data_IF_900591855183
#
_entry.id   IF_900591855183
#
_cell.length_a   1.000
_cell.length_b   1.000
_cell.length_c   1.000
_cell.angle_alpha   90.00
_cell.angle_beta   90.00
_cell.angle_gamma   90.00
#
_symmetry.space_group_name_H-M   'P 1'
#
loop_
_entity.id
_entity.type
_entity.pdbx_description
1 polymer ?
#
# COMPACT_ATOMS: atom_id res chain seq x y z
N UNK A 1 18.06 -2.08 3.50
CA UNK A 1 16.99 -2.97 2.67
C UNK A 1 16.19 -3.20 4.07
N UNK A 2 14.80 -3.22 3.72
CA UNK A 2 13.82 -2.88 4.41
C UNK A 2 12.78 -4.19 4.38
N UNK A 3 12.43 -4.72 5.58
CA UNK A 3 11.31 -6.15 6.05
C UNK A 3 9.81 -5.24 5.19
N UNK A 4 9.23 -6.19 5.35
CA UNK A 4 7.67 -5.98 4.85
C UNK A 4 6.86 -5.76 6.38
N UNK A 5 7.65 -6.18 7.85
CA UNK A 5 7.32 -5.21 8.86
C UNK A 5 7.67 -3.46 9.00
N UNK A 6 8.84 -3.54 8.75
CA UNK A 6 9.40 -2.25 8.29
C UNK A 6 9.15 -1.31 7.57
N UNK A 7 7.90 -1.77 6.24
CA UNK A 7 6.92 -0.68 5.80
C UNK A 7 5.45 -0.94 6.77
N UNK A 8 5.19 -1.92 7.09
CA UNK A 8 3.66 -1.63 7.54
C UNK A 8 4.17 -0.49 8.65
N UNK A 9 5.03 -0.43 10.04
CA UNK A 9 5.75 0.33 11.02
C UNK A 9 5.68 1.43 10.21
N UNK A 10 6.20 1.84 9.17
CA UNK A 10 5.84 3.39 8.98
C UNK A 10 5.01 3.55 8.26
N UNK A 11 4.54 2.85 7.52
CA UNK A 11 2.73 3.63 7.15
C UNK A 11 1.74 3.50 8.37
N UNK A 12 1.83 2.98 9.38
CA UNK A 12 0.51 2.81 10.77
C UNK A 12 1.72 4.13 11.52
N UNK A 13 2.65 4.30 11.15
CA UNK A 13 3.65 5.47 11.95
C UNK A 13 3.27 7.28 11.63
N UNK A 14 2.88 6.72 10.20
CA UNK A 14 2.24 7.91 9.20
C UNK A 14 1.28 8.37 9.64
N UNK A 15 0.13 7.39 9.40
CA UNK A 15 -1.33 7.19 9.68
C UNK A 15 -1.58 7.93 11.18
N UNK A 16 -0.62 7.61 12.17
CA UNK A 16 -1.20 8.15 13.35
C UNK A 16 -0.86 10.11 13.69
N UNK A 17 -0.29 10.43 12.68
CA UNK A 17 0.66 11.80 12.78
C UNK A 17 -1.03 12.65 12.46
N UNK A 18 -1.74 13.42 13.08
CA UNK A 18 -2.30 14.46 12.87
C UNK A 18 -2.15 15.33 11.79
N UNK A 19 -0.89 15.91 11.50
CA UNK A 19 -0.39 16.34 10.21
C UNK A 19 -0.60 15.82 9.11
N UNK A 20 -0.48 14.27 9.11
CA UNK A 20 -0.89 13.91 7.60
C UNK A 20 -2.53 13.61 7.59
N UNK A 21 -3.18 13.85 6.16
CA UNK A 21 -4.22 13.42 5.86
C UNK A 21 -4.42 12.41 5.44
N UNK A 22 -3.45 12.27 4.30
CA UNK A 22 -3.53 11.13 3.46
C UNK A 22 -2.11 10.27 3.46
N UNK A 23 -2.10 8.93 2.77
CA UNK A 23 -1.37 8.47 2.76
C UNK A 23 -0.86 7.50 1.62
N UNK A 24 0.65 8.08 0.65
CA UNK A 24 0.54 6.71 -0.50
C UNK A 24 1.94 5.76 -0.45
N UNK A 25 1.36 4.52 -0.06
CA UNK A 25 2.67 3.92 0.39
C UNK A 25 3.04 2.76 -0.68
N UNK A 26 4.23 3.50 -1.78
CA UNK A 26 4.79 2.96 -2.52
C UNK A 26 6.17 2.26 -2.59
N UNK A 27 5.98 0.62 -2.82
CA UNK A 27 6.72 -0.25 -2.53
C UNK A 27 7.48 -0.60 -4.20
N UNK A 28 9.04 -0.85 -3.80
CA UNK A 28 9.52 -0.91 -5.15
C UNK A 28 10.37 -2.58 -4.54
N UNK A 29 9.49 -3.76 -4.67
CA UNK A 29 9.70 -4.81 -4.29
C UNK A 29 10.86 -5.75 -4.50
N UNK A 30 12.08 -4.82 -4.44
CA UNK A 30 13.52 -5.61 -4.38
C UNK A 30 14.42 -5.62 -3.67
N UNK A 31 13.79 -5.81 -2.51
CA UNK A 31 14.42 -6.17 -1.05
C UNK A 31 14.44 -7.32 -1.10
N UNK A 32 15.84 -8.24 -0.64
CA UNK A 32 15.41 -9.59 -0.93
C UNK A 32 14.76 -10.02 0.77
N UNK A 33 14.95 -9.28 1.97
CA UNK A 33 14.37 -9.07 2.85
C UNK A 33 12.68 -9.19 2.99
N UNK A 34 12.05 -9.13 1.93
CA UNK A 34 10.41 -9.21 1.44
C UNK A 34 9.88 -9.80 0.89
N UNK A 35 8.59 -10.37 1.73
CA UNK A 35 8.25 -11.68 0.67
C UNK A 35 6.97 -10.89 0.00
N UNK A 36 7.64 -11.15 -1.49
CA UNK A 36 7.14 -10.70 -2.92
C UNK A 36 7.14 -10.98 -3.96
N UNK A 37 7.84 -12.14 -4.10
CA UNK A 37 7.74 -12.63 -5.71
C UNK A 37 6.37 -13.59 -5.31
N UNK A 38 6.18 -14.70 -6.41
CA UNK A 38 4.81 -15.32 -6.16
C UNK A 38 4.78 -16.04 -5.36
N UNK A 39 6.10 -16.92 -5.17
CA UNK A 39 6.37 -17.87 -4.22
C UNK A 39 6.33 -17.95 -2.47
N UNK A 40 6.39 -16.47 -2.97
CA UNK A 40 6.65 -16.10 -1.52
C UNK A 40 5.20 -15.28 -0.69
N UNK A 41 4.39 -14.56 -1.84
CA UNK A 41 3.06 -13.28 -0.99
C UNK A 41 2.07 -14.43 0.04
N UNK A 42 1.98 -15.56 0.17
CA UNK A 42 1.15 -16.46 0.86
C UNK A 42 1.76 -16.37 1.80
N UNK A 43 2.81 -16.36 2.55
CA UNK A 43 4.34 -16.81 3.51
C UNK A 43 3.52 -15.60 4.60
N UNK A 44 3.36 -16.19 6.08
CA UNK A 44 3.05 -15.24 7.00
C UNK A 44 4.24 -14.08 7.20
N UNK A 45 3.15 -13.14 7.56
CA UNK A 45 4.38 -11.81 7.52
C UNK A 45 4.45 -10.87 6.44
N UNK A 46 3.68 -11.55 4.67
CA UNK A 46 3.84 -10.66 3.69
C UNK A 46 3.13 -9.55 4.13
N UNK A 47 3.44 -8.59 2.44
CA UNK A 47 2.67 -7.45 2.77
C UNK A 47 1.02 -8.06 2.40
N UNK A 48 0.79 -8.93 1.67
CA UNK A 48 -0.36 -9.45 1.70
C UNK A 48 -1.30 -9.80 2.87
N UNK A 49 -0.70 -9.86 3.94
CA UNK A 49 -1.18 -10.66 4.89
C UNK A 49 -1.35 -8.96 6.07
N UNK A 50 -0.10 -8.16 6.09
CA UNK A 50 -0.04 -6.79 6.59
C UNK A 50 -1.13 -6.03 6.13
N UNK A 51 -1.11 -5.74 4.79
CA UNK A 51 -1.48 -3.88 4.25
C UNK A 51 -3.17 -4.27 4.42
N UNK A 52 -4.18 -5.02 4.34
CA UNK A 52 -5.41 -4.85 4.47
C UNK A 52 -5.65 -4.80 5.98
N UNK A 53 -4.90 -5.29 7.15
CA UNK A 53 -5.37 -4.70 8.58
C UNK A 53 -4.85 -3.16 8.63
N UNK A 54 -3.76 -3.02 8.13
CA UNK A 54 -3.62 -1.03 8.06
C UNK A 54 -4.85 -0.76 7.14
N UNK A 55 -5.20 -0.62 6.44
CA UNK A 55 -6.18 -0.09 5.68
C UNK A 55 -7.44 -0.45 6.36
N UNK A 56 -7.63 -1.39 6.81
CA UNK A 56 -9.37 -1.76 8.01
C UNK A 56 -8.85 -0.81 9.39
N UNK A 57 -7.79 -0.58 9.86
CA UNK A 57 -7.67 0.26 11.06
C UNK A 57 -7.75 1.95 11.08
N UNK A 58 -7.99 2.27 9.84
CA UNK A 58 -7.64 4.01 9.39
C UNK A 58 -8.51 4.48 8.67
N UNK A 59 -9.09 5.81 9.28
CA UNK A 59 -10.76 6.69 8.20
C UNK A 59 -9.48 7.69 7.69
N UNK A 60 -8.57 7.55 7.29
CA UNK A 60 -7.23 8.28 6.47
C UNK A 60 -7.03 7.32 5.24
N UNK A 61 -7.31 8.52 4.33
CA UNK A 61 -7.18 7.64 2.77
C UNK A 61 -5.90 6.76 2.13
N UNK A 62 -5.76 5.59 2.24
CA UNK A 62 -4.62 4.90 1.79
C UNK A 62 -4.71 4.73 0.48
N UNK A 63 -3.67 5.30 -0.38
CA UNK A 63 -3.36 3.84 -1.74
C UNK A 63 -2.60 3.54 -1.20
N UNK A 64 -2.28 2.16 -2.24
CA UNK A 64 -0.89 1.73 -2.36
C UNK A 64 -0.35 1.48 -4.00
N UNK A 65 0.73 1.35 -3.99
CA UNK A 65 1.48 1.48 -5.58
C UNK A 65 2.21 -0.18 -4.95
N UNK A 66 2.58 -0.76 -6.32
CA UNK A 66 3.73 -1.77 -6.38
C UNK A 66 4.10 -1.13 -8.02
N UNK A 67 5.12 -0.69 -7.37
CA UNK A 67 6.47 -0.43 -8.18
C UNK A 67 7.54 -1.08 -9.15
N UNK A 68 7.45 -2.11 -9.85
CA UNK A 68 8.09 -3.10 -10.27
C UNK A 68 7.51 -3.44 -11.95
N UNK A 69 8.07 -4.00 -12.61
CA UNK A 69 8.13 -5.12 -13.67
C UNK A 69 6.81 -6.36 -13.17
N UNK A 70 6.55 -6.98 -14.57
CA UNK A 70 5.11 -7.47 -14.19
C UNK A 70 5.34 -9.19 -13.62
N UNK A 71 6.33 -9.31 -13.31
CA UNK A 71 6.78 -10.14 -12.29
C UNK A 71 6.23 -10.20 -10.43
N UNK A 72 5.98 -9.03 -10.21
CA UNK A 72 5.43 -8.41 -9.16
C UNK A 72 3.79 -8.27 -9.33
N UNK A 73 3.19 -8.77 -10.78
CA UNK A 73 1.70 -8.13 -10.84
C UNK A 73 0.80 -9.19 -9.97
N UNK A 74 1.34 -10.35 -9.76
CA UNK A 74 0.26 -11.52 -8.52
C UNK A 74 0.72 -10.35 -7.24
N UNK A 75 1.81 -10.52 -6.76
CA UNK A 75 1.73 -9.83 -5.03
C UNK A 75 0.70 -8.43 -5.32
N UNK A 76 0.55 -7.39 -6.62
CA UNK A 76 -0.46 -6.29 -6.59
C UNK A 76 -1.76 -6.87 -6.88
N UNK A 77 -1.89 -7.95 -7.33
CA UNK A 77 -3.30 -8.54 -7.59
C UNK A 77 -4.00 -9.34 -6.25
N UNK A 78 -3.20 -9.88 -5.69
CA UNK A 78 -3.64 -10.36 -4.19
C UNK A 78 -3.72 -9.44 -3.09
N UNK A 79 -3.11 -8.16 -3.26
CA UNK A 79 -2.98 -7.04 -2.63
C UNK A 79 -4.46 -6.50 -2.71
N UNK A 80 -4.80 -6.35 -3.97
CA UNK A 80 -6.23 -6.06 -4.31
C UNK A 80 -7.06 -6.60 -3.68
N UNK A 81 -7.18 -8.29 -4.54
CA UNK A 81 -8.34 -8.69 -4.03
C UNK A 81 -8.39 -9.17 -2.39
N UNK A 82 -7.69 -8.68 -1.63
CA UNK A 82 -7.71 -8.30 -0.16
C UNK A 82 -8.22 -7.11 0.43
N UNK A 83 -8.79 -5.86 -0.43
CA UNK A 83 -9.16 -5.09 -0.42
C UNK A 83 -8.95 -3.47 -0.44
N UNK A 84 -7.39 -3.89 -0.45
CA UNK A 84 -6.45 -2.22 -0.45
C UNK A 84 -6.40 -2.02 -2.48
N UNK A 85 -6.59 -0.42 -1.99
CA UNK A 85 -6.83 -0.06 -3.60
C UNK A 85 -5.03 -0.16 -3.89
N UNK A 86 -4.92 -0.81 -4.49
CA UNK A 86 -3.40 -1.04 -5.23
C UNK A 86 -3.20 -0.35 -6.66
N UNK A 87 -2.21 0.10 -7.02
CA UNK A 87 -1.76 0.59 -8.30
C UNK A 87 -0.57 0.17 -8.98
N UNK A 88 -0.22 -0.03 -10.43
CA UNK A 88 1.03 -0.34 -10.97
C UNK A 88 1.87 0.79 -11.43
N UNK A 89 1.17 2.29 -11.26
CA UNK A 89 1.89 3.48 -11.38
C UNK A 89 2.09 4.55 -10.48
N UNK A 90 2.23 5.11 -9.59
CA UNK A 90 2.49 6.63 -9.07
C UNK A 90 1.66 7.33 -9.57
N UNK A 91 2.04 7.82 -10.95
CA UNK A 91 1.13 8.64 -11.97
C UNK A 91 -0.65 8.70 -11.42
N UNK A 92 -0.82 6.97 -12.10
CA UNK A 92 -2.49 6.88 -11.84
C UNK A 92 -2.99 6.96 -10.30
N UNK A 93 -1.76 6.57 -9.48
CA UNK A 93 -2.47 6.55 -7.61
C UNK A 93 -2.50 7.90 -7.68
N UNK A 94 -1.39 8.64 -7.45
CA UNK A 94 -1.30 10.27 -7.43
C UNK A 94 -2.55 10.73 -8.10
N UNK A 95 -3.31 10.60 -8.79
CA UNK A 95 -3.79 11.39 -9.60
C UNK A 95 -5.67 11.02 -9.03
N UNK A 96 -5.34 9.56 -8.61
CA UNK A 96 -6.47 8.88 -8.38
C UNK A 96 -7.31 9.43 -6.87
N UNK A 97 -6.04 9.64 -5.98
CA UNK A 97 -6.00 9.99 -4.53
C UNK A 97 -6.29 11.49 -4.92
N UNK A 98 -5.69 12.38 -5.65
CA UNK A 98 -6.10 13.73 -5.60
C UNK A 98 -7.57 13.63 -5.69
N UNK A 99 -7.96 13.55 -6.79
CA UNK A 99 -9.68 13.13 -7.10
C UNK A 99 -10.61 12.63 -6.01
N UNK A 100 -9.80 11.70 -5.23
CA UNK A 100 -10.67 11.07 -4.18
C UNK A 100 -10.53 12.38 -3.14
N UNK A 101 -9.66 12.98 -3.10
CA UNK A 101 -9.55 13.82 -1.77
C UNK A 101 -10.39 15.09 -2.28
N UNK A 102 -10.34 15.33 -2.87
CA UNK A 102 -11.12 17.00 -3.94
C UNK A 102 -12.79 16.40 -3.44
N UNK A 103 -13.06 15.11 -3.80
CA UNK A 103 -14.35 15.10 -3.17
C UNK A 103 -14.70 14.75 -1.78
N UNK A 104 -14.01 14.15 -1.07
CA UNK A 104 -14.02 13.94 0.38
C UNK A 104 -14.16 15.35 0.66
N UNK A 105 -13.17 16.69 0.68
CA UNK A 105 -13.32 18.35 1.27
C UNK A 105 -14.48 18.79 0.79
N UNK A 106 -15.08 18.50 -0.48
CA UNK A 106 -15.96 19.21 -0.76
C UNK A 106 -17.70 18.69 -0.13
N UNK A 107 -17.14 17.66 1.12
CA UNK A 107 -18.89 17.27 1.68
C UNK A 107 -18.02 17.19 3.18
N UNK A 108 -17.49 17.78 3.61
CA UNK A 108 -16.96 18.45 5.00
C UNK A 108 -17.54 20.14 5.17
#
# INVERSE_FOLDING_TARGET
>A
MATDEAYEDLVRTMLSLEEIDAVVASFVPLSPMMLTTPDEIDKPGSLVERLPKVFADTDKPVICVIDSGSLFDPLARAIREAGVPVFRSCDQATRSLGRYLCYRADRA
#
